data_IF_328374277545
#
_entry.id   IF_328374277545
#
_cell.length_a   1.000
_cell.length_b   1.000
_cell.length_c   1.000
_cell.angle_alpha   90.00
_cell.angle_beta   90.00
_cell.angle_gamma   90.00
#
_symmetry.space_group_name_H-M   'P 1'
#
loop_
_entity.id
_entity.type
_entity.pdbx_description
1 polymer ?
#
# COMPACT_ATOMS: atom_id res chain seq x y z
N UNK A 1 -75.53 0.56 -11.47
CA UNK A 1 -74.77 0.95 -12.63
C UNK A 1 -73.66 1.55 -11.28
N UNK A 2 -72.65 0.76 -10.88
CA UNK A 2 -71.50 1.54 -10.36
C UNK A 2 -70.75 2.54 -11.30
N UNK A 3 -70.59 3.73 -10.86
CA UNK A 3 -70.09 4.91 -11.65
C UNK A 3 -68.75 4.61 -11.94
N UNK A 4 -68.15 4.91 -12.96
CA UNK A 4 -66.81 5.07 -13.64
C UNK A 4 -66.19 5.66 -12.98
N UNK A 5 -66.53 6.99 -12.48
CA UNK A 5 -66.04 7.92 -11.16
C UNK A 5 -65.18 7.35 -9.84
N UNK A 6 -65.70 5.79 -9.73
CA UNK A 6 -65.23 5.56 -8.57
C UNK A 6 -63.86 4.45 -8.60
N UNK A 7 -64.34 3.54 -10.11
CA UNK A 7 -62.74 2.88 -10.90
C UNK A 7 -62.11 4.09 -11.05
N UNK A 8 -62.33 5.06 -11.72
CA UNK A 8 -61.27 5.98 -12.21
C UNK A 8 -60.27 6.72 -10.59
N UNK A 9 -61.05 6.77 -9.64
CA UNK A 9 -60.57 7.13 -8.22
C UNK A 9 -59.45 6.01 -7.90
N UNK A 10 -60.22 4.93 -8.26
CA UNK A 10 -58.88 4.16 -6.98
C UNK A 10 -57.98 3.46 -8.03
N UNK A 11 -57.88 3.74 -9.51
CA UNK A 11 -56.84 3.58 -10.12
C UNK A 11 -55.66 5.10 -10.00
N UNK A 12 -56.58 5.75 -9.88
CA UNK A 12 -56.06 7.24 -9.84
C UNK A 12 -54.85 7.11 -8.52
N UNK A 13 -55.20 6.51 -7.10
CA UNK A 13 -54.98 6.65 -6.18
C UNK A 13 -54.27 5.49 -6.19
N UNK A 14 -54.28 4.10 -6.66
CA UNK A 14 -53.13 2.93 -6.81
C UNK A 14 -52.16 3.58 -8.10
N UNK A 15 -52.28 4.38 -8.64
CA UNK A 15 -51.20 5.17 -9.66
C UNK A 15 -50.10 5.87 -8.82
N UNK A 16 -50.50 6.82 -8.36
CA UNK A 16 -50.15 7.65 -6.73
C UNK A 16 -49.26 7.14 -5.97
N UNK A 17 -49.70 5.73 -5.06
CA UNK A 17 -49.34 5.05 -4.39
C UNK A 17 -48.32 3.82 -5.03
N UNK A 18 -48.02 4.31 -5.53
CA UNK A 18 -47.24 3.18 -6.76
C UNK A 18 -45.67 3.97 -7.36
N UNK A 19 -46.36 4.85 -7.72
CA UNK A 19 -45.42 6.41 -8.10
C UNK A 19 -44.66 6.71 -7.09
N UNK A 20 -45.20 6.79 -5.76
CA UNK A 20 -44.00 7.58 -4.86
C UNK A 20 -43.45 6.27 -4.10
N UNK A 21 -44.04 4.73 -3.89
CA UNK A 21 -42.82 3.99 -4.03
C UNK A 21 -41.89 3.83 -4.92
N UNK A 22 -41.88 3.69 -6.08
CA UNK A 22 -41.11 3.56 -6.78
C UNK A 22 -39.81 5.09 -6.74
N UNK A 23 -40.77 5.66 -6.63
CA UNK A 23 -39.66 7.29 -6.26
C UNK A 23 -38.91 7.20 -5.17
N UNK A 24 -39.35 6.91 -4.10
CA UNK A 24 -38.59 6.19 -2.90
C UNK A 24 -37.37 5.65 -2.91
N UNK A 25 -37.99 4.41 -3.58
CA UNK A 25 -36.66 3.15 -3.86
C UNK A 25 -36.03 3.61 -4.78
N UNK A 26 -36.10 4.23 -6.25
CA UNK A 26 -35.06 4.88 -6.74
C UNK A 26 -34.10 5.96 -6.18
N UNK A 27 -34.75 6.54 -5.07
CA UNK A 27 -33.91 7.56 -4.31
C UNK A 27 -32.98 7.04 -3.31
N UNK A 28 -33.61 5.88 -2.83
CA UNK A 28 -32.76 5.20 -1.70
C UNK A 28 -32.09 4.85 -2.52
N UNK A 29 -31.70 4.01 -3.58
CA UNK A 29 -30.73 3.63 -4.56
C UNK A 29 -29.88 4.70 -4.93
N UNK A 30 -30.34 5.81 -5.14
CA UNK A 30 -29.37 6.88 -5.09
C UNK A 30 -28.22 7.34 -4.29
N UNK A 31 -29.05 7.54 -3.01
CA UNK A 31 -28.39 7.16 -1.70
C UNK A 31 -27.37 6.55 -1.69
N UNK A 32 -27.73 5.29 -2.01
CA UNK A 32 -26.81 4.36 -1.26
C UNK A 32 -25.55 4.10 -2.68
N UNK A 33 -25.62 4.37 -3.58
CA UNK A 33 -24.72 4.75 -4.76
C UNK A 33 -23.80 6.07 -4.51
N UNK A 34 -24.54 6.99 -3.94
CA UNK A 34 -24.12 8.33 -3.43
C UNK A 34 -23.13 8.29 -2.06
N UNK A 35 -23.19 7.33 -1.49
CA UNK A 35 -23.03 7.27 -0.41
C UNK A 35 -21.72 5.89 -0.42
N UNK A 36 -22.03 5.44 -1.12
CA UNK A 36 -20.94 4.21 -1.74
C UNK A 36 -19.65 4.76 -2.38
N UNK A 37 -20.03 5.45 -3.12
CA UNK A 37 -19.30 6.49 -4.12
C UNK A 37 -18.72 7.04 -3.00
N UNK A 38 -18.88 7.93 -2.02
CA UNK A 38 -18.53 8.29 -0.60
C UNK A 38 -17.49 7.34 -0.01
N UNK A 39 -17.64 6.33 0.62
CA UNK A 39 -17.16 5.87 0.88
C UNK A 39 -15.81 5.04 0.30
N UNK A 40 -16.18 4.93 -0.99
CA UNK A 40 -15.25 4.50 -1.90
C UNK A 40 -14.00 5.68 -2.10
N UNK A 41 -14.20 7.00 -2.17
CA UNK A 41 -13.76 7.84 -2.14
C UNK A 41 -12.45 8.04 -1.15
N UNK A 42 -13.31 7.72 0.18
CA UNK A 42 -12.53 8.02 1.46
C UNK A 42 -11.84 6.64 1.82
N UNK A 43 -11.97 5.10 1.07
CA UNK A 43 -10.61 4.24 1.10
C UNK A 43 -10.30 4.55 0.34
N UNK A 44 -10.04 5.17 -0.77
CA UNK A 44 -8.67 5.55 -1.34
C UNK A 44 -8.31 6.07 -1.28
N UNK A 45 -8.72 7.23 -0.50
CA UNK A 45 -7.43 8.55 0.39
C UNK A 45 -6.63 7.52 1.15
N UNK A 46 -7.30 6.90 2.26
CA UNK A 46 -6.72 6.11 3.14
C UNK A 46 -5.73 5.44 2.96
N UNK A 47 -5.95 4.88 1.49
CA UNK A 47 -5.09 3.61 0.59
C UNK A 47 -3.59 4.55 0.70
N UNK A 48 -4.60 5.77 -0.35
CA UNK A 48 -3.37 6.25 -1.27
C UNK A 48 -2.10 7.04 0.36
N UNK A 49 -2.71 7.33 1.43
CA UNK A 49 -2.11 7.97 2.98
C UNK A 49 -1.35 7.09 3.29
N UNK A 50 -1.87 5.30 3.32
CA UNK A 50 -1.20 4.61 3.85
C UNK A 50 0.00 4.04 2.71
N UNK A 51 -0.01 3.89 1.81
CA UNK A 51 1.40 3.97 0.42
C UNK A 51 2.30 5.55 0.51
N UNK A 52 1.80 6.63 0.81
CA UNK A 52 2.69 7.36 1.18
C UNK A 52 3.29 7.71 2.78
N UNK A 53 2.71 6.87 3.85
CA UNK A 53 3.34 7.07 4.54
C UNK A 53 4.35 5.71 4.46
N UNK A 54 3.84 4.55 3.99
CA UNK A 54 4.63 3.24 4.17
C UNK A 54 6.30 4.07 2.98
N UNK A 55 5.90 4.90 1.91
CA UNK A 55 6.66 5.24 1.01
C UNK A 55 8.13 5.61 2.03
N UNK A 56 7.73 6.62 2.93
CA UNK A 56 9.00 7.80 3.87
C UNK A 56 9.79 6.03 4.53
N UNK A 57 9.13 5.10 4.75
CA UNK A 57 9.55 4.09 5.61
C UNK A 57 10.87 2.94 4.84
N UNK A 58 10.81 3.47 3.45
CA UNK A 58 11.54 2.92 2.81
C UNK A 58 12.99 3.96 2.22
N UNK A 59 13.17 4.44 3.04
CA UNK A 59 14.41 5.32 2.98
C UNK A 59 15.86 4.50 3.06
N UNK A 60 15.85 3.51 3.94
CA UNK A 60 16.89 3.05 4.20
C UNK A 60 17.93 1.94 2.97
N UNK A 61 16.50 2.02 2.02
CA UNK A 61 16.73 1.57 0.85
C UNK A 61 16.54 2.14 -0.52
N UNK A 62 16.54 3.38 -0.45
CA UNK A 62 16.63 4.50 -1.51
C UNK A 62 18.08 4.82 -2.06
N UNK A 63 18.28 4.88 -3.16
CA UNK A 63 19.64 5.01 -3.72
C UNK A 63 19.95 6.64 -3.20
N UNK A 64 19.49 7.51 -3.08
CA UNK A 64 19.52 8.91 -2.44
C UNK A 64 19.83 8.76 -0.90
N UNK A 65 19.47 7.82 -0.12
CA UNK A 65 19.79 7.44 1.01
C UNK A 65 21.40 7.28 1.83
N UNK A 66 21.60 8.27 2.70
CA UNK A 66 23.35 8.44 3.05
C UNK A 66 24.22 6.58 3.61
N UNK A 67 25.24 6.72 3.15
CA UNK A 67 25.59 5.70 3.20
C UNK A 67 25.32 4.26 4.73
N UNK A 68 24.94 5.83 6.02
CA UNK A 68 25.42 4.71 6.99
C UNK A 68 23.68 5.08 7.64
N UNK A 69 22.89 4.92 6.50
CA UNK A 69 21.23 5.14 6.55
C UNK A 69 20.49 3.77 5.94
N UNK A 70 21.66 3.34 4.92
CA UNK A 70 21.71 2.30 3.99
C UNK A 70 21.57 0.85 4.97
N UNK A 71 20.67 0.19 4.31
CA UNK A 71 20.72 -1.23 4.77
C UNK A 71 21.74 -1.89 3.54
N UNK A 72 21.90 -2.02 3.14
CA UNK A 72 22.70 -2.56 2.04
C UNK A 72 24.13 -1.66 1.33
N UNK A 73 25.41 -1.76 1.43
CA UNK A 73 26.44 -0.91 1.00
C UNK A 73 27.50 -1.65 0.64
N UNK A 74 28.27 -1.24 -0.92
CA UNK A 74 29.95 -1.30 -0.98
C UNK A 74 30.62 -0.67 -0.98
N UNK A 75 31.65 -1.23 0.05
CA UNK A 75 32.84 -0.51 0.13
C UNK A 75 34.08 -1.12 -0.19
N UNK A 76 34.94 -0.78 -1.18
CA UNK A 76 36.21 -1.09 -1.34
C UNK A 76 36.05 -2.47 -2.20
N UNK A 77 35.32 -2.73 -2.61
CA UNK A 77 34.61 -3.64 -3.85
C UNK A 77 33.89 -4.87 -2.89
N UNK A 78 33.90 -4.61 -1.45
CA UNK A 78 33.00 -5.91 -0.73
C UNK A 78 31.40 -5.31 -0.12
N UNK A 79 30.93 -6.02 0.16
CA UNK A 79 29.35 -5.86 0.22
C UNK A 79 29.17 -6.00 1.99
N UNK A 80 28.43 -5.00 2.01
CA UNK A 80 27.91 -5.14 3.79
C UNK A 80 26.95 -5.11 4.08
N UNK A 81 25.86 -5.43 5.14
CA UNK A 81 24.91 -5.23 5.83
C UNK A 81 25.12 -4.39 6.74
N UNK A 82 24.17 -3.20 7.13
CA UNK A 82 23.87 -2.80 8.43
C UNK A 82 22.58 -3.10 9.14
N UNK A 83 23.55 -3.77 9.95
CA UNK A 83 22.44 -5.08 10.55
C UNK A 83 22.00 -4.00 11.58
N UNK A 84 22.07 -2.84 12.08
CA UNK A 84 21.07 -2.22 13.31
C UNK A 84 20.05 -1.33 12.19
N UNK A 85 20.27 -0.62 11.15
CA UNK A 85 19.90 -0.78 10.21
C UNK A 85 18.41 -1.50 9.91
N UNK A 86 18.96 -2.55 9.55
CA UNK A 86 18.13 -3.41 8.60
C UNK A 86 17.12 -3.95 9.96
N UNK A 87 17.85 -4.12 11.02
CA UNK A 87 16.30 -4.44 12.48
C UNK A 87 15.73 -3.07 12.16
N UNK A 88 16.13 -2.30 12.14
CA UNK A 88 15.05 -1.28 12.50
C UNK A 88 14.01 -1.00 11.52
N UNK A 89 14.53 -0.88 10.63
CA UNK A 89 13.25 -0.98 9.16
C UNK A 89 12.36 -2.16 9.30
N UNK A 90 12.87 -3.22 9.34
CA UNK A 90 11.55 -4.28 9.70
C UNK A 90 11.18 -4.24 10.68
N UNK A 91 11.32 -3.79 11.94
CA UNK A 91 10.62 -3.14 13.22
C UNK A 91 9.37 -2.31 12.68
N UNK A 92 10.14 -1.07 12.26
CA UNK A 92 9.08 0.11 11.53
C UNK A 92 8.00 -0.61 11.09
N UNK A 93 8.65 -1.02 9.77
CA UNK A 93 7.55 -1.73 9.02
C UNK A 93 6.07 -2.72 9.34
N UNK A 94 7.18 -3.54 10.31
CA UNK A 94 6.19 -4.51 10.80
C UNK A 94 5.07 -3.56 11.85
N UNK A 95 5.25 -2.64 12.65
CA UNK A 95 4.90 -1.67 12.89
C UNK A 95 3.46 -0.52 12.85
N UNK A 96 4.01 -0.71 11.31
CA UNK A 96 3.02 -0.19 10.19
C UNK A 96 2.33 -1.36 9.84
N UNK A 97 2.39 -2.73 9.74
CA UNK A 97 1.39 -3.08 8.80
C UNK A 97 0.56 -3.53 10.06
N UNK A 98 0.67 -3.68 11.34
CA UNK A 98 0.01 -3.83 12.53
C UNK A 98 -0.76 -2.15 13.12
N UNK A 99 -0.64 -1.32 12.08
CA UNK A 99 -1.35 -0.23 12.15
C UNK A 99 -2.63 0.58 11.96
N UNK A 100 -3.51 1.39 11.93
CA UNK A 100 -4.51 1.56 11.07
C UNK A 100 -4.39 1.96 9.79
N UNK A 101 -3.29 1.90 9.28
CA UNK A 101 -2.79 2.56 7.66
C UNK A 101 -2.80 1.11 7.08
N UNK A 102 -1.97 -0.47 8.09
CA UNK A 102 -1.66 -1.05 7.21
C UNK A 102 -2.45 -2.54 6.96
N UNK A 103 -3.92 -1.91 6.96
CA UNK A 103 -4.94 -2.71 6.32
C UNK A 103 -4.94 -2.68 5.08
N UNK A 104 -4.86 -1.10 4.90
CA UNK A 104 -4.74 -0.82 3.27
C UNK A 104 -3.91 -1.29 2.49
N UNK A 105 -2.62 -1.92 3.45
CA UNK A 105 -1.60 -2.38 2.13
C UNK A 105 -2.00 -3.57 1.50
N UNK A 106 -1.28 -3.89 0.37
CA UNK A 106 -2.11 -5.48 -0.49
C UNK A 106 -1.85 -6.30 0.50
N UNK A 107 -2.70 -7.10 0.55
CA UNK A 107 -1.61 -8.66 0.53
C UNK A 107 -0.34 -9.37 0.48
N UNK A 108 -0.67 -9.43 -1.00
CA UNK A 108 0.92 -9.44 -1.54
C UNK A 108 1.86 -8.81 -0.55
N UNK A 109 2.18 -7.56 -0.34
CA UNK A 109 3.06 -6.83 0.10
C UNK A 109 3.47 -7.80 1.61
N UNK A 110 2.20 -7.54 2.32
CA UNK A 110 2.11 -7.78 3.78
C UNK A 110 2.32 -9.20 4.04
N UNK A 111 1.97 -10.12 3.03
CA UNK A 111 2.03 -11.87 3.17
C UNK A 111 3.33 -12.32 2.82
N UNK A 112 4.04 -11.59 1.86
CA UNK A 112 4.88 -12.10 0.70
C UNK A 112 6.72 -10.88 0.52
N UNK A 113 6.00 -10.19 -0.08
CA UNK A 113 7.21 -9.45 -0.35
C UNK A 113 7.91 -8.81 0.78
N UNK A 114 7.07 -8.11 2.28
CA UNK A 114 7.62 -7.95 3.00
C UNK A 114 8.24 -9.08 4.18
N UNK A 115 7.73 -10.44 4.09
CA UNK A 115 8.23 -11.67 4.90
C UNK A 115 9.47 -12.29 4.10
N UNK A 116 9.16 -12.57 2.60
CA UNK A 116 10.47 -13.06 1.89
C UNK A 116 11.92 -11.91 2.40
N UNK A 117 11.39 -10.89 1.86
CA UNK A 117 12.65 -10.00 2.19
C UNK A 117 13.26 -9.84 3.67
N UNK A 118 12.33 -9.71 4.60
CA UNK A 118 12.93 -9.97 5.82
C UNK A 118 13.46 -11.34 6.27
N UNK A 119 13.32 -12.31 6.39
CA UNK A 119 13.23 -13.45 6.53
C UNK A 119 15.12 -14.03 5.78
N UNK A 120 14.97 -13.69 4.69
CA UNK A 120 16.43 -13.59 3.86
C UNK A 120 17.48 -13.00 4.28
N UNK A 121 17.22 -10.83 4.53
CA UNK A 121 18.59 -10.30 5.09
C UNK A 121 18.65 -10.95 6.35
N UNK A 122 17.29 -11.15 7.44
CA UNK A 122 18.07 -11.43 8.92
C UNK A 122 18.59 -12.72 9.04
N UNK A 123 18.02 -13.75 8.19
CA UNK A 123 19.28 -14.71 8.30
C UNK A 123 20.46 -14.59 7.48
N UNK A 124 21.04 -13.68 6.89
CA UNK A 124 21.97 -13.15 6.38
C UNK A 124 23.06 -12.45 7.66
N UNK A 125 22.10 -11.86 8.64
CA UNK A 125 22.74 -10.97 9.99
C UNK A 125 23.04 -11.99 10.84
N UNK A 126 22.43 -12.92 11.08
CA UNK A 126 22.11 -14.10 11.98
C UNK A 126 23.03 -15.13 11.44
N UNK A 127 23.40 -15.26 10.61
CA UNK A 127 24.55 -16.45 9.77
C UNK A 127 26.34 -15.71 9.94
N UNK A 128 26.16 -14.50 10.63
CA UNK A 128 27.45 -13.46 10.40
C UNK A 128 27.96 -12.83 11.78
N UNK A 129 29.17 -12.73 11.47
CA UNK A 129 29.44 -11.80 12.99
C UNK A 129 29.62 -10.83 12.71
N UNK A 130 28.83 -9.48 13.21
CA UNK A 130 29.32 -8.00 12.81
C UNK A 130 30.40 -7.30 13.48
N UNK A 131 30.17 -6.61 12.73
CA UNK A 131 31.96 -5.81 13.47
C UNK A 131 31.40 -5.07 14.59
N UNK A 132 32.42 -4.18 14.89
CA UNK A 132 31.85 -3.24 16.32
C UNK A 132 31.28 -2.46 15.91
N UNK A 133 30.85 -2.02 14.69
CA UNK A 133 30.02 -0.94 13.92
C UNK A 133 28.70 -1.45 13.50
N UNK A 134 28.55 -3.16 13.50
CA UNK A 134 27.44 -3.29 13.35
C UNK A 134 27.42 -3.67 12.08
N UNK A 135 28.16 -3.82 11.12
CA UNK A 135 28.27 -4.34 9.43
C UNK A 135 28.42 -5.67 9.27
N UNK A 136 27.92 -6.08 8.45
CA UNK A 136 27.74 -7.48 8.20
C UNK A 136 28.50 -7.52 6.94
N UNK A 137 29.59 -8.57 7.20
CA UNK A 137 30.02 -8.57 5.63
C UNK A 137 29.87 -9.39 4.65
N UNK A 138 29.43 -9.61 3.65
CA UNK A 138 28.12 -10.71 2.92
C UNK A 138 29.25 -10.81 1.46
N UNK A 139 28.76 -11.89 0.67
CA UNK A 139 29.66 -12.26 -0.67
C UNK A 139 28.75 -11.33 -1.44
N UNK A 140 29.25 -10.61 -2.86
CA UNK A 140 28.61 -10.02 -3.55
C UNK A 140 27.31 -10.59 -4.24
N UNK A 141 27.21 -11.95 -4.22
CA UNK A 141 25.71 -12.96 -4.73
C UNK A 141 24.81 -12.65 -4.03
N UNK A 142 25.41 -12.50 -2.57
CA UNK A 142 24.62 -12.45 -1.86
C UNK A 142 23.70 -10.93 -1.26
N UNK A 143 24.67 -9.95 -1.81
CA UNK A 143 24.37 -8.54 -1.93
C UNK A 143 23.29 -7.94 -2.90
N UNK A 144 23.78 -8.78 -4.28
CA UNK A 144 22.27 -8.59 -5.33
C UNK A 144 21.21 -9.15 -4.97
N UNK A 145 21.12 -10.44 -4.30
CA UNK A 145 19.80 -10.83 -4.04
C UNK A 145 19.02 -9.98 -2.52
N UNK A 146 20.02 -9.67 -1.85
CA UNK A 146 19.15 -8.53 -0.73
C UNK A 146 18.75 -6.95 -1.41
N UNK A 147 19.66 -6.66 -2.52
CA UNK A 147 19.35 -5.46 -3.15
C UNK A 147 18.05 -5.74 -3.95
N UNK A 148 17.90 -6.93 -4.40
CA UNK A 148 16.59 -7.43 -5.39
C UNK A 148 15.68 -7.15 -4.67
N UNK A 149 15.87 -8.13 -3.35
CA UNK A 149 14.21 -8.45 -2.38
C UNK A 149 14.06 -6.87 -1.90
N UNK A 150 14.84 -6.29 -1.53
CA UNK A 150 14.83 -4.53 -1.08
C UNK A 150 14.13 -3.79 -2.25
N UNK A 151 14.77 -3.69 -3.23
CA UNK A 151 13.95 -3.06 -4.79
C UNK A 151 12.53 -3.89 -4.99
N UNK A 152 12.14 -4.58 -4.77
CA UNK A 152 11.19 -5.46 -5.02
C UNK A 152 10.30 -4.97 -3.92
N UNK A 153 9.92 -4.42 -2.69
CA UNK A 153 9.11 -4.15 -1.69
C UNK A 153 8.81 -2.43 -2.25
N UNK A 154 10.27 -1.79 -2.57
CA UNK A 154 9.66 -0.06 -3.27
C UNK A 154 9.27 -0.66 -4.63
N UNK A 155 9.42 -1.47 -5.38
CA UNK A 155 8.75 -1.48 -7.01
C UNK A 155 6.89 -1.90 -6.50
N UNK A 156 6.90 -2.95 -5.78
CA UNK A 156 5.76 -3.31 -5.62
C UNK A 156 4.99 -1.54 -4.52
N UNK A 157 5.27 -1.40 -3.84
CA UNK A 157 4.79 0.12 -3.42
C UNK A 157 4.36 0.90 -4.13
N UNK A 158 5.46 1.57 -5.07
CA UNK A 158 5.56 2.42 -6.44
C UNK A 158 4.54 2.42 -7.54
N UNK A 159 3.94 0.64 -7.81
CA UNK A 159 3.04 0.17 -8.55
C UNK A 159 1.66 0.09 -7.88
N UNK A 160 1.90 0.18 -6.72
CA UNK A 160 0.79 -0.40 -6.39
C UNK A 160 -0.35 1.27 -5.53
N UNK A 161 0.54 2.23 -5.33
CA UNK A 161 0.27 3.78 -5.31
C UNK A 161 -0.13 4.33 -6.46
N UNK A 162 0.08 4.12 -7.64
CA UNK A 162 -0.37 4.40 -8.93
C UNK A 162 1.11 5.36 -9.75
N UNK A 163 2.23 5.20 -8.71
CA UNK A 163 3.25 5.99 -8.72
C UNK A 163 4.26 5.74 -10.02
N UNK A 164 3.84 4.65 -10.71
CA UNK A 164 4.86 3.93 -10.98
C UNK A 164 5.62 4.13 -12.62
N UNK A 165 4.90 5.31 -12.98
CA UNK A 165 5.02 6.52 -14.28
C UNK A 165 5.45 7.53 -13.53
N UNK A 166 5.43 7.67 -12.88
CA UNK A 166 6.02 8.99 -11.74
C UNK A 166 7.55 9.39 -12.25
N UNK A 167 7.75 9.52 -13.19
CA UNK A 167 9.49 10.32 -13.64
C UNK A 167 9.84 10.85 -12.73
N UNK A 168 11.25 10.35 -11.90
CA UNK A 168 11.48 11.26 -10.74
C UNK A 168 11.78 12.97 -11.30
N UNK A 169 11.49 14.06 -10.31
CA UNK A 169 11.41 15.20 -10.82
C UNK A 169 13.25 15.76 -11.25
N UNK A 170 13.50 15.84 -12.36
CA UNK A 170 14.88 15.58 -13.32
C UNK A 170 15.29 15.46 -14.22
N UNK A 171 14.31 14.24 -14.66
CA UNK A 171 14.73 13.65 -15.80
C UNK A 171 14.09 15.08 -17.26
N UNK A 172 14.77 15.84 -17.61
CA UNK A 172 14.56 16.91 -18.50
C UNK A 172 14.55 15.92 -20.01
N UNK A 173 13.88 15.27 -20.65
CA UNK A 173 13.87 14.90 -22.03
C UNK A 173 14.82 15.67 -22.84
N UNK A 174 15.67 14.93 -23.37
CA UNK A 174 16.49 15.50 -24.67
C UNK A 174 15.69 14.67 -25.76
#
# INVERSE_FOLDING_TARGET
MMDSTIWAAIIGIGGVAIGSLLTYFLAGQKRRKEEEAKVSVEQTQYALEAYRKFAALLKPISEHASPESKIVIKKDGQAYINAPVARKFYEDIRDFVYSEYGIYLSQNLRQRVIPESRDYILKLIDNSTPDDDGWVPIGNNKAKKAQNALNWIRHTVLKESGTSNLEPPGKIIK
#
